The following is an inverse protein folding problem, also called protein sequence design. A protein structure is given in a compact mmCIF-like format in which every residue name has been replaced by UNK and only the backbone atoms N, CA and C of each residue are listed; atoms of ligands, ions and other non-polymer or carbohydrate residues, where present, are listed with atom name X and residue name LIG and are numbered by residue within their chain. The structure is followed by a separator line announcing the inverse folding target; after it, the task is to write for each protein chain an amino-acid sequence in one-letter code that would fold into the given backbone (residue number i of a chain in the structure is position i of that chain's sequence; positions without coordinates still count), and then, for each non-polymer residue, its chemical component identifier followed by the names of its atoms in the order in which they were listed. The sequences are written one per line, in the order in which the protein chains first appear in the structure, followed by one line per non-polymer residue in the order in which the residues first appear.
data_IF_028852735348
#
_entry.id   IF_028852735348
#
_cell.length_a   1.000
_cell.length_b   1.000
_cell.length_c   1.000
_cell.angle_alpha   90.00
_cell.angle_beta   90.00
_cell.angle_gamma   90.00
#
_symmetry.space_group_name_H-M   'P 1'
#
loop_
_entity.id
_entity.type
_entity.pdbx_description
1 polymer ?
#
# COMPACT_ATOMS: atom_id res chain seq x y z
N UNK A 1 -14.04 -13.72 -18.04
CA UNK A 1 -14.37 -11.86 -17.95
C UNK A 1 -15.14 -11.97 -16.67
N UNK A 2 -15.66 -13.04 -15.91
CA UNK A 2 -16.62 -12.37 -14.95
C UNK A 2 -15.60 -12.25 -13.41
N UNK A 3 -13.95 -13.01 -13.75
CA UNK A 3 -13.89 -12.67 -12.02
C UNK A 3 -12.72 -11.89 -12.23
N UNK A 4 -12.64 -11.05 -13.40
CA UNK A 4 -11.34 -10.15 -13.24
C UNK A 4 -11.83 -8.72 -13.33
N UNK A 5 -12.56 -8.63 -13.35
CA UNK A 5 -13.78 -7.12 -13.12
C UNK A 5 -14.49 -7.23 -12.01
N UNK A 6 -14.10 -8.14 -10.91
CA UNK A 6 -14.26 -7.96 -9.55
C UNK A 6 -12.89 -7.65 -8.95
N UNK A 7 -11.64 -8.68 -9.27
CA UNK A 7 -10.56 -8.06 -8.64
C UNK A 7 -10.01 -6.95 -8.88
N UNK A 8 -10.31 -6.26 -9.76
CA UNK A 8 -10.08 -4.73 -10.60
C UNK A 8 -10.92 -3.69 -9.07
N UNK A 9 -12.06 -3.66 -9.25
CA UNK A 9 -13.33 -3.57 -8.61
C UNK A 9 -12.35 -3.02 -6.87
N UNK A 10 -11.75 -4.22 -6.31
CA UNK A 10 -11.78 -4.23 -5.16
C UNK A 10 -10.24 -3.92 -5.17
N UNK A 11 -9.20 -3.85 -6.26
CA UNK A 11 -7.84 -3.56 -5.86
C UNK A 11 -8.21 -1.62 -6.18
N UNK A 12 -9.30 -1.27 -6.44
CA UNK A 12 -9.72 0.37 -6.84
C UNK A 12 -9.73 0.81 -5.43
N UNK A 13 -10.04 0.01 -4.30
CA UNK A 13 -10.53 0.69 -2.93
C UNK A 13 -9.44 0.58 -2.28
N UNK A 14 -8.41 -0.48 -2.25
CA UNK A 14 -7.44 -0.61 -1.85
C UNK A 14 -5.97 0.04 -2.08
N UNK A 15 -5.75 1.02 -1.04
CA UNK A 15 -4.58 2.16 -1.20
C UNK A 15 -3.44 1.74 -0.09
N UNK A 16 -2.30 2.27 -1.02
CA UNK A 16 -0.96 1.88 -0.47
C UNK A 16 -0.60 3.75 0.21
N UNK A 17 0.89 3.44 1.00
CA UNK A 17 1.82 4.27 1.50
C UNK A 17 3.05 4.34 0.78
N UNK A 18 2.94 5.70 0.11
CA UNK A 18 4.31 5.96 -0.59
C UNK A 18 4.85 6.52 -0.25
N UNK A 19 6.18 6.54 -0.24
CA UNK A 19 7.60 7.02 0.48
C UNK A 19 8.46 7.84 -0.78
N UNK A 20 8.73 9.24 -1.08
CA UNK A 20 9.42 9.51 -2.07
C UNK A 20 10.99 9.84 -1.72
N UNK A 21 12.00 9.93 -2.45
CA UNK A 21 13.26 10.62 -2.14
C UNK A 21 13.51 11.97 -1.72
N UNK A 22 12.40 12.86 -2.47
CA UNK A 22 12.23 14.29 -2.12
C UNK A 22 11.24 14.17 -0.85
N UNK A 23 11.13 13.12 0.03
CA UNK A 23 10.88 13.51 1.69
C UNK A 23 9.29 14.13 1.43
N UNK A 24 9.10 12.98 0.41
CA UNK A 24 7.07 13.23 0.25
C UNK A 24 6.89 12.11 0.21
N UNK A 25 5.38 12.01 0.41
CA UNK A 25 4.15 10.64 0.27
C UNK A 25 3.64 11.33 -0.51
N UNK A 26 2.91 9.88 -0.73
CA UNK A 26 1.37 9.82 -1.30
C UNK A 26 0.70 8.86 -1.18
N UNK A 27 -0.90 9.03 -0.59
CA UNK A 27 -1.45 7.34 -0.24
C UNK A 27 -2.67 7.43 -1.99
N UNK A 28 -2.03 6.37 -2.56
CA UNK A 28 -2.60 6.07 -3.91
C UNK A 28 -2.87 4.48 -4.24
N UNK A 29 -3.16 4.09 -5.04
CA UNK A 29 -3.64 2.73 -5.95
C UNK A 29 -1.98 2.25 -5.86
N UNK A 30 -2.03 0.94 -5.72
CA UNK A 30 -1.11 0.47 -5.76
C UNK A 30 -0.90 0.17 -7.94
N UNK A 31 0.73 0.12 -8.22
CA UNK A 31 0.26 0.40 -9.81
C UNK A 31 -0.06 -0.35 -10.53
N UNK A 32 -0.82 -0.83 -11.55
CA UNK A 32 -1.13 -1.62 -12.48
C UNK A 32 -0.23 -2.10 -13.66
N UNK A 33 1.22 -1.76 -13.19
CA UNK A 33 2.22 -2.35 -14.23
C UNK A 33 2.89 -3.64 -14.26
N UNK A 34 2.85 -4.53 -14.90
CA UNK A 34 3.64 -6.07 -15.02
C UNK A 34 4.76 -6.25 -15.38
N UNK A 35 5.43 -6.62 -15.00
CA UNK A 35 6.02 -6.43 -13.63
C UNK A 35 6.83 -4.89 -12.86
N UNK A 36 6.00 -4.76 -11.92
CA UNK A 36 6.32 -3.33 -10.79
C UNK A 36 7.86 -3.33 -11.05
N UNK A 37 8.63 -1.92 -11.33
CA UNK A 37 10.16 -1.54 -11.11
C UNK A 37 10.64 -2.20 -10.02
N UNK A 38 9.86 -1.34 -8.82
CA UNK A 38 9.78 -1.60 -7.17
C UNK A 38 9.05 -2.50 -7.24
N UNK A 39 9.79 -3.13 -5.51
CA UNK A 39 8.55 -4.01 -4.93
C UNK A 39 7.31 -3.05 -4.37
N UNK A 40 6.11 -3.17 -4.19
CA UNK A 40 5.03 -2.72 -3.56
C UNK A 40 5.10 -2.45 -2.23
N UNK A 41 4.80 -1.26 -1.54
CA UNK A 41 4.04 -1.18 -0.20
C UNK A 41 3.03 -2.18 0.39
N UNK A 42 2.75 -2.54 1.22
CA UNK A 42 1.57 -2.96 1.96
C UNK A 42 0.21 -2.05 1.39
N UNK A 43 -0.55 -2.94 0.86
CA UNK A 43 -1.79 -2.76 0.39
C UNK A 43 -3.08 -3.26 0.92
N UNK A 44 -3.92 -1.89 1.01
CA UNK A 44 -5.40 -2.19 1.91
C UNK A 44 -5.25 -1.58 3.42
N UNK A 45 -4.08 -0.77 3.23
CA UNK A 45 -4.12 0.02 4.52
C UNK A 45 -5.45 0.75 5.46
N UNK A 46 -5.73 1.47 3.91
CA UNK A 46 -7.42 2.03 4.67
C UNK A 46 -8.50 0.79 5.62
N UNK A 47 -8.16 -0.18 5.08
CA UNK A 47 -9.04 -1.39 5.69
C UNK A 47 -8.90 -1.34 7.36
N UNK A 48 -7.95 -1.78 7.55
CA UNK A 48 -7.62 -1.77 9.16
C UNK A 48 -7.98 -0.29 10.27
N UNK A 49 -8.06 0.91 9.22
CA UNK A 49 -8.23 2.09 9.61
C UNK A 49 -9.22 2.29 10.75
N UNK A 50 -10.60 2.03 10.67
CA UNK A 50 -11.69 2.03 11.66
C UNK A 50 -11.98 1.18 12.53
N UNK A 51 -11.34 -0.27 12.23
CA UNK A 51 -11.21 -0.97 12.74
C UNK A 51 -10.77 -1.01 14.27
N UNK A 52 -9.90 -0.59 14.28
CA UNK A 52 -8.39 -0.61 15.37
C UNK A 52 -8.21 0.82 16.08
N UNK A 53 -7.56 1.08 17.25
CA UNK A 53 -7.21 2.22 17.79
C UNK A 53 -6.06 3.08 16.51
N UNK A 54 -6.53 4.75 16.45
CA UNK A 54 -5.20 5.13 15.71
C UNK A 54 -4.00 4.87 15.94
N UNK A 55 -3.56 4.66 17.21
CA UNK A 55 -2.07 4.43 17.46
C UNK A 55 -1.98 3.15 17.02
N UNK A 56 -2.22 2.09 16.60
CA UNK A 56 -1.96 0.42 16.68
C UNK A 56 -2.39 0.80 14.99
N UNK A 57 -3.38 1.16 14.81
CA UNK A 57 -3.34 1.75 13.07
C UNK A 57 -1.85 2.39 12.35
N UNK A 58 -1.61 3.50 13.11
CA UNK A 58 -0.53 3.68 12.98
C UNK A 58 1.03 3.27 13.11
N UNK A 59 0.79 2.39 13.74
CA UNK A 59 2.02 1.00 14.32
C UNK A 59 2.38 0.52 13.41
N UNK A 60 1.21 -0.14 13.02
CA UNK A 60 0.92 -1.09 11.76
C UNK A 60 1.50 -0.81 10.16
N UNK A 61 0.89 0.81 10.08
CA UNK A 61 1.36 1.29 8.67
C UNK A 61 2.95 1.79 8.81
N UNK A 62 3.45 1.68 10.24
CA UNK A 62 4.71 2.10 10.61
C UNK A 62 5.89 0.84 9.51
N UNK A 63 5.59 -0.39 10.68
CA UNK A 63 6.30 -1.63 10.39
C UNK A 63 6.08 -1.95 9.44
N UNK A 64 4.84 -1.87 8.40
CA UNK A 64 4.87 -2.21 6.51
C UNK A 64 5.61 -1.20 6.12
N UNK A 65 5.69 0.18 6.52
CA UNK A 65 6.55 1.08 5.58
C UNK A 65 8.28 0.56 5.70
N UNK A 66 8.54 0.56 7.10
CA UNK A 66 10.28 -0.03 7.66
C UNK A 66 10.21 -1.08 6.47
N UNK A 67 9.67 -2.01 7.02
CA UNK A 67 9.93 -3.28 5.76
C UNK A 67 9.54 -3.33 4.17
N UNK A 68 9.00 -2.39 3.90
CA UNK A 68 8.96 -2.26 2.49
C UNK A 68 10.52 -0.74 1.59
N UNK A 69 10.61 0.00 2.81
CA UNK A 69 11.79 0.72 2.47
C UNK A 69 13.05 0.25 3.02
N UNK A 70 13.10 -1.14 3.12
CA UNK A 70 14.42 -2.17 3.23
C UNK A 70 14.30 -3.00 2.26
N UNK A 71 13.06 -3.56 1.58
CA UNK A 71 12.94 -4.11 0.06
C UNK A 71 13.15 -2.80 -1.07
N UNK A 72 13.15 -1.62 -0.71
CA UNK A 72 13.54 -0.72 -2.22
C UNK A 72 14.74 -0.64 -2.12
N UNK A 73 15.38 -0.94 -0.45
CA UNK A 73 17.01 -0.53 -0.27
C UNK A 73 18.07 -1.75 -1.24
N UNK A 74 17.75 -2.85 -0.91
CA UNK A 74 18.39 -3.90 -1.32
C UNK A 74 17.38 -4.93 -2.12
#
# INVERSE_FOLDING_TARGET
MLRSSISSVILRRRTCLYGFPNETWEVNLPVEEVPPELPEPALGINFARDLMQEKDWLSLVAVHSDSWLLSVAF
#
